data_IF_975028290598
#
_entry.id   IF_975028290598
#
_cell.length_a   1.000
_cell.length_b   1.000
_cell.length_c   1.000
_cell.angle_alpha   90.00
_cell.angle_beta   90.00
_cell.angle_gamma   90.00
#
_symmetry.space_group_name_H-M   'P 1'
#
loop_
_entity.id
_entity.type
_entity.pdbx_description
1 polymer ?
#
# COMPACT_ATOMS: atom_id res chain seq x y z
N UNK A 1 21.42 14.06 1.46
CA UNK A 1 20.54 14.87 2.23
C UNK A 1 18.97 14.67 2.03
N UNK A 2 18.67 14.48 1.28
CA UNK A 2 17.24 14.70 1.28
C UNK A 2 16.15 12.83 1.54
N UNK A 3 17.13 11.98 1.33
CA UNK A 3 17.13 10.23 1.51
C UNK A 3 16.70 9.92 2.50
N UNK A 4 17.92 10.37 3.68
CA UNK A 4 17.96 10.77 4.94
C UNK A 4 17.22 10.75 5.90
N UNK A 5 16.73 12.23 5.42
CA UNK A 5 15.04 12.56 6.02
C UNK A 5 14.03 11.27 5.78
N UNK A 6 13.68 10.94 4.60
CA UNK A 6 12.58 10.15 4.08
C UNK A 6 12.76 8.83 4.85
N UNK A 7 13.92 8.26 5.14
CA UNK A 7 13.66 7.28 5.95
C UNK A 7 13.24 7.34 7.16
N UNK A 8 13.21 8.64 7.45
CA UNK A 8 12.98 8.28 8.95
C UNK A 8 11.09 8.50 8.72
N UNK A 9 10.86 8.67 7.57
CA UNK A 9 9.16 9.58 7.53
C UNK A 9 8.40 8.60 7.52
N UNK A 10 7.31 8.45 7.87
CA UNK A 10 6.14 6.99 7.54
C UNK A 10 5.34 8.11 6.70
N UNK A 11 4.91 6.77 5.71
CA UNK A 11 3.42 7.30 4.76
C UNK A 11 1.78 6.88 5.58
N UNK A 12 0.59 7.28 5.41
CA UNK A 12 -0.43 6.67 6.13
C UNK A 12 -1.04 6.58 4.83
N UNK A 13 -1.55 5.25 4.53
CA UNK A 13 -2.79 5.33 3.30
C UNK A 13 -3.94 5.11 3.59
N UNK A 14 -5.09 5.19 3.13
CA UNK A 14 -6.61 4.35 3.65
C UNK A 14 -6.17 3.29 2.81
N UNK A 15 -6.12 3.05 1.80
CA UNK A 15 -6.07 1.43 1.23
C UNK A 15 -4.19 1.09 0.86
N UNK A 16 -4.15 -0.44 1.06
CA UNK A 16 -2.83 -0.63 0.19
C UNK A 16 -2.45 0.11 -0.60
N UNK A 17 -1.18 0.17 -0.94
CA UNK A 17 -0.70 0.82 -2.28
C UNK A 17 -0.72 -0.18 -3.27
N UNK A 18 -1.27 0.30 -4.34
CA UNK A 18 -0.96 -0.69 -5.81
C UNK A 18 0.23 -0.62 -5.97
N UNK A 19 0.35 -1.59 -6.83
CA UNK A 19 2.29 -1.79 -7.19
C UNK A 19 2.97 -0.91 -7.78
N UNK A 20 2.21 0.32 -9.06
CA UNK A 20 3.02 1.65 -8.68
C UNK A 20 3.06 2.27 -7.68
N UNK A 21 2.28 2.65 -6.72
CA UNK A 21 2.59 3.68 -5.68
C UNK A 21 3.53 2.81 -4.95
N UNK A 22 3.62 1.61 -4.59
CA UNK A 22 4.12 1.24 -3.02
C UNK A 22 5.71 1.34 -4.08
N UNK A 23 6.15 0.55 -5.43
CA UNK A 23 7.47 1.59 -5.84
C UNK A 23 7.86 2.58 -5.71
N UNK A 24 6.90 3.38 -5.81
CA UNK A 24 6.95 5.31 -6.03
C UNK A 24 7.74 5.01 -4.73
N UNK A 25 6.64 4.76 -3.65
CA UNK A 25 7.49 4.41 -1.88
C UNK A 25 8.89 4.11 -1.51
N UNK A 26 8.47 2.88 -2.49
CA UNK A 26 10.35 2.78 -1.94
C UNK A 26 11.15 3.32 -2.67
N UNK A 27 11.16 3.85 -4.27
CA UNK A 27 11.65 4.86 -4.84
C UNK A 27 12.18 6.45 -4.59
N UNK A 28 11.25 6.48 -3.74
CA UNK A 28 10.88 7.55 -2.81
C UNK A 28 11.94 7.99 -1.83
N UNK A 29 12.24 6.65 -1.29
CA UNK A 29 13.29 6.69 -0.34
C UNK A 29 12.63 6.99 1.53
N UNK A 30 10.98 6.56 0.88
CA UNK A 30 10.24 6.37 1.94
C UNK A 30 10.40 5.12 3.46
N UNK A 31 10.78 5.15 4.47
CA UNK A 31 11.12 4.21 5.50
C UNK A 31 9.98 3.75 6.13
N UNK A 32 8.64 3.83 6.14
CA UNK A 32 7.38 3.22 6.76
C UNK A 32 6.24 3.35 5.62
N UNK A 33 5.23 2.60 5.50
CA UNK A 33 4.09 2.23 4.97
C UNK A 33 2.99 1.77 5.59
N UNK A 34 2.30 2.50 6.22
CA UNK A 34 0.91 2.05 7.19
C UNK A 34 -0.08 2.21 6.25
N UNK A 35 -1.02 1.38 6.45
CA UNK A 35 -2.36 1.12 5.40
C UNK A 35 -3.16 0.56 6.24
N UNK A 36 -4.34 1.09 5.61
CA UNK A 36 -6.11 0.74 6.63
C UNK A 36 -6.32 -0.51 5.85
N UNK A 37 -7.09 -0.56 4.56
CA UNK A 37 -7.69 -1.47 3.91
C UNK A 37 -6.42 -2.71 3.03
N UNK A 38 -6.74 -3.88 3.40
CA UNK A 38 -5.86 -4.59 2.58
C UNK A 38 -6.34 -4.61 0.75
N UNK A 39 -5.86 -4.97 0.22
CA UNK A 39 -5.64 -5.27 -1.25
C UNK A 39 -6.76 -6.26 -1.39
N UNK A 40 -7.13 -7.36 -0.55
CA UNK A 40 -7.95 -7.78 -0.73
C UNK A 40 -8.63 -7.88 -0.46
N UNK A 41 -9.21 -7.14 0.68
CA UNK A 41 -10.68 -6.50 1.25
C UNK A 41 -11.14 -5.72 0.41
N UNK A 42 -9.93 -4.48 -0.35
CA UNK A 42 -10.39 -3.58 -1.06
C UNK A 42 -11.21 -4.52 -2.26
N UNK A 43 -10.72 -5.34 -3.39
CA UNK A 43 -11.35 -6.25 -4.04
C UNK A 43 -12.53 -6.95 -3.76
N UNK A 44 -12.42 -7.24 -2.38
CA UNK A 44 -13.74 -8.33 -1.89
C UNK A 44 -14.83 -6.65 -1.93
N UNK A 45 -14.73 -5.59 -1.81
CA UNK A 45 -15.71 -4.38 -2.36
C UNK A 45 -16.14 -4.36 -3.46
N UNK A 46 -14.84 -4.13 -4.34
CA UNK A 46 -14.90 -3.57 -5.69
C UNK A 46 -15.61 -4.62 -6.98
N UNK A 47 -15.09 -5.50 -6.46
CA UNK A 47 -15.37 -6.87 -7.38
C UNK A 47 -13.93 -6.79 -8.47
N UNK A 48 -13.59 -8.02 -8.66
CA UNK A 48 -12.35 -8.03 -9.77
C UNK A 48 -12.79 -9.26 -11.43
N UNK A 49 -14.29 -8.46 -11.51
CA UNK A 49 -14.17 -9.37 -13.03
C UNK A 49 -13.98 -8.75 -13.95
N UNK A 50 -13.26 -7.81 -13.88
CA UNK A 50 -12.21 -6.88 -14.92
C UNK A 50 -11.02 -6.60 -15.03
N UNK A 51 -10.23 -7.75 -15.95
CA UNK A 51 -8.76 -7.74 -15.88
C UNK A 51 -7.90 -6.70 -15.79
N UNK A 52 -8.16 -5.64 -17.51
CA UNK A 52 -7.40 -4.44 -17.28
C UNK A 52 -6.99 -3.41 -16.01
N UNK A 53 -7.53 -4.08 -15.05
CA UNK A 53 -7.28 -3.60 -13.81
C UNK A 53 -7.18 -4.10 -12.67
N UNK A 54 -7.45 -5.52 -12.41
CA UNK A 54 -7.06 -6.14 -11.41
C UNK A 54 -5.66 -6.76 -11.15
N UNK A 55 -4.64 -5.81 -10.39
CA UNK A 55 -3.77 -6.77 -9.64
C UNK A 55 -3.20 -6.93 -8.39
N UNK A 56 -3.56 -8.21 -8.27
CA UNK A 56 -3.54 -8.40 -6.71
C UNK A 56 -1.84 -8.56 -5.83
N UNK A 57 -1.13 -8.13 -6.55
CA UNK A 57 0.42 -8.07 -5.76
C UNK A 57 0.35 -6.97 -4.73
N UNK A 58 0.32 -7.57 -3.58
CA UNK A 58 0.66 -6.55 -2.08
C UNK A 58 1.76 -5.73 -2.30
N UNK A 59 1.49 -4.51 -1.53
CA UNK A 59 2.63 -3.59 -1.41
C UNK A 59 3.68 -4.39 -0.57
N UNK A 60 3.70 -5.52 0.24
CA UNK A 60 4.87 -6.57 0.98
C UNK A 60 5.36 -7.37 -0.40
N UNK A 61 4.64 -7.77 -1.13
CA UNK A 61 5.66 -8.41 -2.66
C UNK A 61 6.30 -7.54 -2.93
N UNK A 62 5.99 -6.08 -3.61
CA UNK A 62 6.67 -5.07 -4.51
C UNK A 62 7.84 -4.91 -3.56
N UNK A 63 7.93 -4.51 -2.67
CA UNK A 63 9.10 -4.15 -1.63
C UNK A 63 9.81 -5.03 -1.02
N UNK A 64 9.15 -6.06 -1.24
CA UNK A 64 10.28 -7.74 -0.95
C UNK A 64 11.39 -7.52 -2.10
N UNK A 65 10.85 -7.11 -3.31
CA UNK A 65 12.06 -7.04 -4.43
C UNK A 65 13.14 -5.89 -4.37
N UNK A 66 12.89 -5.26 -3.25
CA UNK A 66 14.47 -4.33 -3.11
C UNK A 66 15.37 -4.20 -1.92
N UNK A 67 16.75 -4.06 -1.99
CA UNK A 67 17.59 -4.81 -0.89
C UNK A 67 17.04 -3.82 0.41
N UNK A 68 16.93 -2.11 -0.16
CA UNK A 68 16.61 -1.47 1.05
C UNK A 68 14.89 -1.80 2.04
N UNK A 69 14.80 -2.02 2.98
CA UNK A 69 13.87 -2.42 3.91
C UNK A 69 12.86 -0.96 3.88
N UNK A 70 11.57 -1.21 3.53
CA UNK A 70 10.62 -0.56 3.53
C UNK A 70 9.83 -1.18 5.07
N UNK A 71 9.72 -0.68 6.28
CA UNK A 71 8.20 -1.09 7.20
C UNK A 71 7.24 -1.06 6.84
N UNK A 72 6.44 -1.74 7.15
CA UNK A 72 5.09 -2.03 6.02
C UNK A 72 4.35 -2.69 7.21
N UNK A 73 3.23 -2.06 8.14
CA UNK A 73 2.29 -2.01 9.40
C UNK A 73 0.89 -1.84 8.30
N UNK A 74 -0.29 -2.23 9.26
CA UNK A 74 -1.08 -2.55 8.60
C UNK A 74 -1.82 -4.02 7.99
N UNK A 75 -2.63 -4.30 7.75
CA UNK A 75 -4.20 -3.52 7.83
C UNK A 75 -4.67 -2.55 9.24
N UNK A 76 -5.30 -1.89 9.02
CA UNK A 76 -5.82 -1.03 10.52
C UNK A 76 -7.05 -0.53 9.97
N UNK A 77 -8.30 -0.26 10.92
CA UNK A 77 -9.64 -0.13 11.08
C UNK A 77 -10.13 -0.29 9.20
N UNK A 78 -9.95 -1.72 8.82
CA UNK A 78 -10.89 -2.40 7.88
C UNK A 78 -12.12 -2.13 7.61
N UNK A 79 -12.56 -1.86 9.09
CA UNK A 79 -13.97 -2.16 8.90
C UNK A 79 -14.53 -0.46 8.25
N UNK A 80 -13.61 0.45 9.10
CA UNK A 80 -13.93 1.93 8.70
C UNK A 80 -13.71 2.53 7.36
N UNK A 81 -12.28 1.78 6.77
CA UNK A 81 -11.93 2.49 5.30
C UNK A 81 -12.78 1.34 3.75
N UNK A 82 -13.56 0.03 4.62
CA UNK A 82 -14.55 -0.72 3.48
C UNK A 82 -15.75 0.08 3.12
N UNK A 83 -15.89 1.15 4.39
CA UNK A 83 -17.31 1.48 4.00
C UNK A 83 -17.09 3.69 2.97
N UNK A 84 -15.90 3.45 2.39
CA UNK A 84 -15.12 4.73 1.84
C UNK A 84 -15.53 4.18 0.65
N UNK A 85 -15.64 2.87 0.34
CA UNK A 85 -15.71 2.14 -0.91
C UNK A 85 -16.81 1.57 -1.44
N UNK A 86 -18.01 1.93 -0.50
CA UNK A 86 -19.46 1.77 -0.75
C UNK A 86 -20.49 3.12 -0.84
N UNK A 87 -19.92 3.93 -1.30
CA UNK A 87 -20.50 5.00 -1.97
C UNK A 87 -20.81 5.14 -3.48
#
# INVERSE_FOLDING_TARGET
>A
MIMSFLKTCTIYTSDEPCPMCSSAIYWSGLGKLTYGLSKGGYYDVVGRDNPDWVFEMSAREVLKSGKRKVEVTGPFLESEVVELHRR
#
